data_IF_710017551309
#
_entry.id   IF_710017551309
#
_cell.length_a   1.000
_cell.length_b   1.000
_cell.length_c   1.000
_cell.angle_alpha   90.00
_cell.angle_beta   90.00
_cell.angle_gamma   90.00
#
_symmetry.space_group_name_H-M   'P 1'
#
loop_
_entity.id
_entity.type
_entity.pdbx_description
1 polymer ?
#
# COMPACT_ATOMS: atom_id res chain seq x y z
N UNK A 1 0.03 -14.49 6.54
CA UNK A 1 1.14 -15.85 6.51
C UNK A 1 1.51 -15.58 4.88
N UNK A 2 0.71 -15.76 3.89
CA UNK A 2 1.42 -16.03 2.56
C UNK A 2 2.48 -15.15 2.12
N UNK A 3 2.94 -14.07 2.50
CA UNK A 3 3.53 -12.96 2.36
C UNK A 3 5.09 -12.88 3.54
N UNK A 4 4.56 -13.72 4.22
CA UNK A 4 5.98 -13.94 5.35
C UNK A 4 6.40 -15.14 4.96
N UNK A 5 5.90 -16.55 4.79
CA UNK A 5 6.43 -17.38 4.30
C UNK A 5 6.80 -17.06 2.43
N UNK A 6 6.83 -15.93 2.04
CA UNK A 6 7.07 -15.58 0.50
C UNK A 6 8.53 -15.31 0.93
N UNK A 7 8.93 -14.38 1.90
CA UNK A 7 10.15 -13.53 2.57
C UNK A 7 10.81 -14.95 3.09
N UNK A 8 10.14 -16.00 3.48
CA UNK A 8 11.33 -17.34 4.38
C UNK A 8 11.37 -17.00 5.79
N UNK A 9 10.16 -17.01 6.01
CA UNK A 9 9.39 -16.65 7.61
C UNK A 9 8.70 -17.70 7.87
N UNK A 10 9.20 -18.58 8.40
CA UNK A 10 8.88 -19.99 8.60
C UNK A 10 9.20 -20.33 10.08
N UNK A 11 8.85 -21.91 10.60
CA UNK A 11 9.20 -22.33 12.00
C UNK A 11 8.10 -21.54 12.74
N UNK A 12 8.67 -21.19 14.16
CA UNK A 12 7.66 -21.07 15.32
C UNK A 12 7.82 -19.57 15.36
N UNK A 13 8.70 -18.32 14.33
CA UNK A 13 8.24 -17.13 14.32
C UNK A 13 6.74 -17.46 13.58
N UNK A 14 6.94 -17.91 12.40
CA UNK A 14 5.91 -17.85 11.38
C UNK A 14 4.10 -18.37 12.49
N UNK A 15 4.29 -19.39 13.07
CA UNK A 15 3.50 -19.86 13.73
C UNK A 15 2.88 -18.66 15.34
N UNK A 16 4.11 -18.14 15.48
CA UNK A 16 3.83 -17.17 16.39
C UNK A 16 2.94 -15.92 15.40
N UNK A 17 3.33 -15.13 14.69
CA UNK A 17 2.79 -14.74 13.26
C UNK A 17 0.98 -14.88 13.25
N UNK A 18 1.07 -15.96 12.81
CA UNK A 18 -0.15 -16.74 12.59
C UNK A 18 -1.36 -16.15 14.12
N UNK A 19 -0.98 -16.87 14.93
CA UNK A 19 -1.40 -16.79 16.44
C UNK A 19 -2.01 -15.69 16.79
N UNK A 20 -0.62 -14.54 16.48
CA UNK A 20 -1.09 -13.07 16.53
C UNK A 20 -2.41 -12.01 16.13
N UNK A 21 -2.19 -13.25 14.41
CA UNK A 21 -3.18 -12.35 14.02
C UNK A 21 -4.81 -13.55 13.76
N UNK A 22 -4.86 -14.28 14.58
CA UNK A 22 -6.17 -15.18 14.25
C UNK A 22 -7.11 -15.19 15.74
N UNK A 23 -8.26 -14.83 15.73
CA UNK A 23 -8.86 -14.93 16.95
C UNK A 23 -9.62 -13.57 17.82
N UNK A 24 -8.89 -12.66 17.15
CA UNK A 24 -9.17 -11.25 17.53
C UNK A 24 -10.54 -10.77 17.80
N UNK A 25 -10.63 -9.95 18.94
CA UNK A 25 -11.64 -9.36 18.59
C UNK A 25 -11.92 -8.24 19.36
N UNK A 26 -12.47 -7.38 19.43
CA UNK A 26 -12.58 -5.83 19.94
C UNK A 26 -13.84 -5.51 20.60
N UNK A 27 -14.14 -4.35 21.11
CA UNK A 27 -15.26 -3.79 21.48
C UNK A 27 -14.42 -2.27 22.08
N UNK A 28 -16.10 -1.77 21.81
CA UNK A 28 -15.70 -0.06 21.79
C UNK A 28 -16.37 0.72 23.41
N UNK A 29 -16.06 1.22 23.59
CA UNK A 29 -16.34 1.71 25.14
C UNK A 29 -16.24 3.20 24.45
N UNK A 30 -17.93 3.88 24.74
CA UNK A 30 -18.72 5.47 24.55
C UNK A 30 -19.05 5.63 26.10
N UNK A 31 -17.93 6.08 26.93
CA UNK A 31 -18.81 6.75 28.05
C UNK A 31 -19.07 5.59 29.11
N UNK A 32 -20.09 5.32 29.59
CA UNK A 32 -20.11 4.10 30.49
C UNK A 32 -21.12 3.00 29.77
N UNK A 33 -21.31 3.16 28.47
CA UNK A 33 -21.67 1.75 27.79
C UNK A 33 -20.52 0.87 26.78
N UNK A 34 -20.90 -0.12 26.74
CA UNK A 34 -19.70 -0.66 25.77
C UNK A 34 -20.27 -1.27 24.62
N UNK A 35 -20.28 -1.69 23.75
CA UNK A 35 -20.41 -2.52 22.41
C UNK A 35 -20.43 -3.87 22.71
N UNK A 36 -21.16 -4.93 21.88
CA UNK A 36 -20.73 -6.07 21.65
C UNK A 36 -19.34 -6.58 20.99
N UNK A 37 -19.38 -7.67 22.06
CA UNK A 37 -17.78 -7.91 21.10
C UNK A 37 -18.26 -8.55 19.37
N UNK A 38 -16.76 -8.04 18.94
CA UNK A 38 -17.16 -8.47 17.23
C UNK A 38 -15.67 -8.48 16.96
N UNK A 39 -15.93 -10.06 16.51
CA UNK A 39 -14.26 -10.79 15.91
C UNK A 39 -13.88 -10.08 15.05
N UNK A 40 -12.51 -9.75 15.07
CA UNK A 40 -11.48 -9.33 14.06
C UNK A 40 -11.39 -9.76 12.46
N UNK A 41 -11.89 -10.52 11.46
CA UNK A 41 -11.25 -11.07 10.83
C UNK A 41 -9.82 -10.60 9.53
N UNK A 42 -9.84 -9.21 9.55
CA UNK A 42 -8.83 -8.22 8.83
C UNK A 42 -8.00 -7.59 9.78
N UNK A 43 -7.09 -6.77 8.72
CA UNK A 43 -5.99 -6.11 9.31
C UNK A 43 -5.54 -6.75 10.63
N UNK A 44 -4.34 -5.42 10.81
CA UNK A 44 -3.08 -6.05 12.25
C UNK A 44 -3.44 -5.34 13.19
N UNK A 45 -3.81 -5.67 14.54
CA UNK A 45 -3.74 -4.84 15.88
C UNK A 45 -2.95 -3.47 15.90
N UNK A 46 -3.43 -2.78 15.62
CA UNK A 46 -2.88 -0.80 16.27
C UNK A 46 -2.12 -0.82 17.28
N UNK A 47 -1.53 -0.43 17.77
CA UNK A 47 0.04 -0.27 18.84
C UNK A 47 0.55 -1.23 19.34
N UNK A 48 0.74 -2.44 18.34
CA UNK A 48 1.68 -3.57 18.65
C UNK A 48 2.99 -2.85 17.95
N UNK A 49 4.12 -3.14 17.99
CA UNK A 49 5.53 -3.28 16.94
C UNK A 49 5.34 -3.82 16.20
N UNK A 50 4.77 -5.37 16.77
CA UNK A 50 5.16 -6.07 15.41
C UNK A 50 4.03 -6.15 14.25
N UNK A 51 3.24 -5.05 14.75
CA UNK A 51 2.14 -4.76 13.25
C UNK A 51 2.50 -4.06 12.75
N UNK A 52 3.75 -3.00 12.62
CA UNK A 52 4.60 -2.31 11.72
C UNK A 52 5.47 -3.06 10.76
N UNK A 53 6.37 -4.26 11.49
CA UNK A 53 7.23 -4.94 10.54
C UNK A 53 5.92 -5.75 9.96
N UNK A 54 4.79 -5.88 10.53
CA UNK A 54 4.06 -7.18 9.44
C UNK A 54 3.44 -6.36 8.01
N UNK A 55 3.30 -5.06 8.14
CA UNK A 55 2.91 -4.08 7.57
C UNK A 55 3.91 -3.74 6.11
N UNK A 56 5.13 -3.79 6.77
CA UNK A 56 6.44 -4.04 5.51
C UNK A 56 6.50 -4.99 5.16
N UNK A 57 6.49 -5.86 5.61
CA UNK A 57 6.69 -7.50 4.85
C UNK A 57 5.31 -7.70 4.35
N UNK A 58 4.10 -7.07 4.11
CA UNK A 58 2.67 -7.18 3.28
C UNK A 58 3.19 -6.18 1.91
N UNK A 59 3.28 -4.77 1.95
CA UNK A 59 3.87 -4.01 1.32
C UNK A 59 5.36 -4.96 0.54
N UNK A 60 6.35 -6.05 0.48
CA UNK A 60 7.29 -6.07 0.62
C UNK A 60 7.67 -6.30 -2.12
N UNK A 61 6.27 -6.45 -2.26
CA UNK A 61 5.80 -6.80 -3.46
C UNK A 61 5.36 -5.98 -4.40
N UNK A 62 4.97 -4.29 -3.90
CA UNK A 62 4.72 -3.41 -4.30
C UNK A 62 5.88 -3.04 -5.26
N UNK A 63 6.73 -2.66 -5.19
CA UNK A 63 7.80 -2.25 -6.01
C UNK A 63 7.97 -2.94 -7.44
N UNK A 64 7.61 -4.07 -7.50
CA UNK A 64 7.78 -4.99 -8.60
C UNK A 64 5.85 -4.50 -9.64
N UNK A 65 5.14 -3.52 -9.16
CA UNK A 65 4.13 -3.43 -9.75
C UNK A 65 4.64 -2.18 -10.75
N UNK A 66 6.07 -1.27 -10.79
CA UNK A 66 6.11 -0.15 -11.45
C UNK A 66 6.53 -0.58 -12.49
N UNK A 67 6.24 0.32 -13.62
CA UNK A 67 6.61 0.80 -15.47
C UNK A 67 8.33 1.24 -15.15
N UNK A 68 8.97 0.74 -16.01
CA UNK A 68 10.21 0.73 -16.11
C UNK A 68 9.98 2.33 -16.34
N UNK A 69 11.45 3.40 -16.05
CA UNK A 69 11.64 4.60 -15.19
C UNK A 69 10.64 5.32 -14.47
N UNK A 70 9.83 4.47 -13.80
CA UNK A 70 8.90 5.00 -12.58
C UNK A 70 9.44 4.60 -11.36
N UNK A 71 9.66 5.64 -10.30
CA UNK A 71 10.44 5.56 -8.73
C UNK A 71 8.72 5.63 -8.14
N UNK A 72 9.08 5.11 -6.64
CA UNK A 72 8.10 4.93 -6.11
C UNK A 72 8.99 5.19 -4.84
N UNK A 73 8.05 6.29 -3.72
CA UNK A 73 8.56 6.56 -2.09
C UNK A 73 7.40 6.43 -1.61
N UNK A 74 7.37 5.28 -0.32
CA UNK A 74 6.34 4.78 0.10
C UNK A 74 6.62 4.98 1.48
N UNK A 75 5.77 5.57 2.29
CA UNK A 75 5.56 5.68 3.76
C UNK A 75 4.62 5.69 4.61
N UNK A 76 4.35 4.72 5.40
CA UNK A 76 3.27 4.18 5.87
C UNK A 76 2.01 3.50 4.54
N UNK A 77 1.11 4.00 4.89
CA UNK A 77 -0.24 4.09 3.21
C UNK A 77 -0.13 4.99 2.41
N UNK A 78 0.97 6.10 3.03
CA UNK A 78 1.36 7.11 1.35
C UNK A 78 2.03 6.58 0.62
N UNK A 79 1.69 6.84 -0.55
CA UNK A 79 2.48 6.23 -2.04
C UNK A 79 2.46 7.42 -2.91
N UNK A 80 3.75 7.74 -2.94
CA UNK A 80 4.15 8.74 -4.11
C UNK A 80 4.77 7.77 -5.39
N UNK A 81 4.14 8.29 -6.07
CA UNK A 81 4.44 7.53 -7.37
C UNK A 81 5.50 8.87 -8.79
N UNK A 82 6.58 8.94 -8.98
CA UNK A 82 6.75 9.84 -9.99
C UNK A 82 7.70 9.29 -10.75
N UNK A 83 8.11 10.01 -11.71
CA UNK A 83 8.79 9.86 -13.52
C UNK A 83 8.97 11.34 -14.06
N UNK A 84 10.37 10.46 -14.00
CA UNK A 84 10.60 12.03 -15.32
C UNK A 84 11.03 11.85 -16.31
N UNK A 85 10.76 12.29 -17.35
CA UNK A 85 10.90 12.37 -18.89
C UNK A 85 10.82 14.15 -19.50
N UNK A 86 11.96 13.82 -20.65
CA UNK A 86 11.51 14.85 -21.28
C UNK A 86 10.26 14.93 -22.42
N UNK A 87 9.49 14.13 -21.97
CA UNK A 87 8.24 14.03 -22.63
C UNK A 87 7.18 13.90 -22.20
N UNK A 88 6.07 14.66 -21.73
CA UNK A 88 5.50 15.03 -20.62
C UNK A 88 4.14 13.82 -21.22
N UNK A 89 3.91 13.36 -22.21
CA UNK A 89 2.98 12.31 -22.48
C UNK A 89 4.14 10.63 -22.40
N UNK A 90 4.92 10.94 -22.32
CA UNK A 90 6.07 9.66 -22.11
C UNK A 90 5.77 9.71 -20.21
N UNK A 91 6.30 10.49 -19.63
CA UNK A 91 5.66 10.45 -18.19
C UNK A 91 4.33 10.20 -17.56
N UNK A 92 3.01 10.91 -18.33
CA UNK A 92 2.15 10.76 -18.09
C UNK A 92 1.58 8.69 -18.11
N UNK A 93 1.97 8.25 -19.43
CA UNK A 93 1.47 7.40 -20.21
C UNK A 93 2.41 6.28 -19.39
N UNK A 94 3.33 6.76 -18.34
CA UNK A 94 4.29 5.45 -17.41
C UNK A 94 4.13 5.29 -16.04
N UNK A 95 3.38 6.56 -15.77
CA UNK A 95 2.66 6.92 -14.36
C UNK A 95 1.17 6.34 -14.49
N UNK A 96 0.15 5.89 -15.93
CA UNK A 96 -0.94 5.39 -15.92
C UNK A 96 -0.72 4.13 -15.76
N UNK A 97 0.02 3.67 -16.42
CA UNK A 97 0.52 2.14 -16.16
C UNK A 97 0.82 1.72 -15.33
N UNK A 98 1.66 2.15 -14.21
CA UNK A 98 1.89 2.05 -13.12
C UNK A 98 0.80 1.48 -12.06
N UNK A 99 -0.10 2.95 -12.32
CA UNK A 99 -1.11 3.18 -11.31
C UNK A 99 -2.16 1.79 -11.78
N UNK A 100 -2.11 1.67 -12.98
CA UNK A 100 -3.08 0.14 -13.06
C UNK A 100 -2.55 -1.15 -12.64
N UNK A 101 -1.41 -1.19 -12.76
CA UNK A 101 -0.38 -2.00 -11.94
C UNK A 101 -0.62 -2.59 -10.68
N UNK A 102 -0.52 -1.07 -10.09
CA UNK A 102 -0.96 -0.80 -8.56
C UNK A 102 -2.26 -1.14 -8.08
N UNK A 103 -3.65 -0.77 -9.15
CA UNK A 103 -4.76 -0.85 -8.56
C UNK A 103 -4.62 -2.50 -8.46
N UNK A 104 -4.35 -3.03 -9.59
CA UNK A 104 -4.59 -4.55 -9.56
C UNK A 104 -3.89 -5.48 -8.30
N UNK A 105 -2.82 -4.95 -8.03
CA UNK A 105 -1.74 -5.54 -7.14
C UNK A 105 -2.90 -5.33 -5.82
N UNK A 106 -3.82 -4.26 -5.51
CA UNK A 106 -4.38 -3.36 -4.48
C UNK A 106 -6.10 -4.92 -4.31
N UNK A 107 -6.37 -4.87 -5.18
CA UNK A 107 -7.21 -5.69 -5.79
C UNK A 107 -6.76 -7.54 -5.45
N UNK A 108 -5.41 -8.10 -5.85
CA UNK A 108 -5.45 -9.10 -5.77
C UNK A 108 -4.95 -9.69 -4.08
N UNK A 109 -4.38 -8.28 -3.48
CA UNK A 109 -4.27 -8.21 -1.82
C UNK A 109 -5.52 -7.87 -0.82
N UNK A 110 -6.50 -7.29 -1.50
CA UNK A 110 -7.97 -7.06 -0.94
C UNK A 110 -7.45 -5.69 -0.15
N UNK A 111 -6.57 -4.49 -0.77
CA UNK A 111 -6.72 -3.45 -0.16
C UNK A 111 -7.45 -2.38 -1.10
N UNK A 112 -8.01 -1.56 0.10
CA UNK A 112 -8.83 -0.24 -0.96
C UNK A 112 -8.11 0.95 -0.79
N UNK A 113 -8.09 1.61 -2.07
CA UNK A 113 -7.92 2.72 -2.78
C UNK A 113 -8.91 3.56 -2.33
N UNK A 114 -8.07 5.08 -1.74
CA UNK A 114 -8.91 5.91 -1.10
C UNK A 114 -9.04 6.89 -3.01
N UNK A 115 -9.53 6.94 -3.82
CA UNK A 115 -9.51 8.21 -4.61
C UNK A 115 -9.48 9.67 -4.65
N UNK A 116 -10.46 9.75 -3.30
CA UNK A 116 -10.41 11.46 -3.10
C UNK A 116 -9.22 12.10 -1.97
N UNK A 117 -8.48 10.85 -1.42
CA UNK A 117 -6.91 11.73 -0.83
C UNK A 117 -6.24 11.88 -2.22
N UNK A 118 -6.23 11.01 -2.96
CA UNK A 118 -5.27 11.25 -4.68
C UNK A 118 -4.94 12.36 -5.09
N UNK A 119 -4.17 12.73 -5.38
CA UNK A 119 -3.85 13.97 -6.19
C UNK A 119 -2.58 13.69 -7.13
N UNK A 120 -2.97 14.71 -8.37
CA UNK A 120 -1.61 14.47 -9.26
C UNK A 120 -1.01 16.13 -8.88
N UNK A 121 -0.08 15.81 -9.24
CA UNK A 121 0.88 16.89 -9.21
C UNK A 121 2.53 17.17 -10.54
N UNK A 122 2.30 18.25 -11.35
CA UNK A 122 3.51 18.13 -12.35
C UNK A 122 4.79 19.00 -11.85
N UNK A 123 5.37 19.00 -11.07
CA UNK A 123 6.81 19.73 -10.07
C UNK A 123 7.68 20.41 -11.22
N UNK A 124 7.33 20.12 -12.67
CA UNK A 124 8.26 20.80 -13.39
C UNK A 124 8.44 22.34 -13.85
N UNK A 125 9.18 22.74 -14.14
CA UNK A 125 9.14 24.75 -14.23
C UNK A 125 9.52 24.71 -15.55
N UNK A 126 9.62 24.06 -16.25
CA UNK A 126 10.13 23.54 -18.24
C UNK A 126 8.55 24.66 -18.54
N UNK A 127 8.81 25.79 -19.06
CA UNK A 127 7.57 26.40 -20.38
C UNK A 127 7.62 25.50 -21.03
N UNK A 128 6.25 24.13 -21.61
CA UNK A 128 6.10 23.55 -22.90
C UNK A 128 6.28 24.25 -23.74
N UNK A 129 7.17 23.61 -24.53
CA UNK A 129 7.07 24.84 -25.55
C UNK A 129 6.45 24.03 -26.78
N UNK A 130 5.20 24.04 -26.69
CA UNK A 130 4.67 23.69 -27.29
C UNK A 130 4.55 23.90 -29.39
N UNK A 131 5.20 22.96 -30.15
CA UNK A 131 5.58 23.14 -31.15
C UNK A 131 3.95 23.36 -32.04
N UNK A 132 3.45 24.34 -32.69
CA UNK A 132 1.99 24.33 -33.37
C UNK A 132 1.93 23.21 -34.10
N UNK A 133 1.14 22.30 -34.17
CA UNK A 133 1.11 21.27 -35.59
C UNK A 133 -0.27 21.74 -36.40
#
# INVERSE_FOLDING_TARGET
MLKCLQLDITGNTANFIHHFLQNRTFQVRWRNSLSSTKNVQKGIPQGSVLSLILFVCYMSDLLETLDEGVECSIFADDIFIFCSHNFLDYAIRKLQNTLVNIHKWCCYWKLIISPEKGFIAEPSKRKLHVQPR
#
